data_IF_710028685673
#
_entry.id   IF_710028685673
#
_cell.length_a   1.000
_cell.length_b   1.000
_cell.length_c   1.000
_cell.angle_alpha   90.00
_cell.angle_beta   90.00
_cell.angle_gamma   90.00
#
_symmetry.space_group_name_H-M   'P 1'
#
loop_
_entity.id
_entity.type
_entity.pdbx_description
1 polymer ?
#
# COMPACT_ATOMS: atom_id res chain seq x y z
N UNK A 1 -13.49 22.46 -22.49
CA UNK A 1 -14.36 21.45 -21.97
C UNK A 1 -13.80 20.73 -20.14
N UNK A 2 -12.98 19.57 -20.49
CA UNK A 2 -12.31 18.75 -19.08
C UNK A 2 -11.57 19.61 -18.80
N UNK A 3 -10.88 20.36 -18.83
CA UNK A 3 -9.58 21.39 -18.46
C UNK A 3 -10.47 22.41 -17.85
N UNK A 4 -11.49 22.85 -17.90
CA UNK A 4 -12.31 24.11 -17.41
C UNK A 4 -12.96 23.36 -16.45
N UNK A 5 -13.55 22.56 -16.00
CA UNK A 5 -14.40 21.94 -15.00
C UNK A 5 -13.28 21.47 -13.90
N UNK A 6 -11.98 21.01 -14.15
CA UNK A 6 -10.91 20.61 -13.71
C UNK A 6 -10.15 21.76 -12.85
N UNK A 7 -10.25 22.89 -13.41
CA UNK A 7 -9.80 24.49 -12.89
C UNK A 7 -10.85 24.47 -11.73
N UNK A 8 -12.69 24.79 -12.51
CA UNK A 8 -13.24 25.37 -11.72
C UNK A 8 -13.35 23.98 -9.98
N UNK A 9 -13.60 22.70 -10.11
CA UNK A 9 -13.43 21.73 -9.08
C UNK A 9 -12.21 22.10 -8.17
N UNK A 10 -10.81 22.44 -8.81
CA UNK A 10 -9.75 22.95 -7.95
C UNK A 10 -9.98 24.06 -6.86
N UNK A 11 -10.52 25.08 -7.42
CA UNK A 11 -10.55 25.99 -6.68
C UNK A 11 -11.91 25.89 -5.70
N UNK A 12 -12.80 25.31 -6.02
CA UNK A 12 -14.15 24.95 -4.66
C UNK A 12 -13.30 24.14 -3.79
N UNK A 13 -12.35 23.40 -4.16
CA UNK A 13 -12.12 22.14 -2.74
C UNK A 13 -10.53 22.88 -2.19
N UNK A 14 -10.01 23.58 -2.90
CA UNK A 14 -9.37 25.12 -2.33
C UNK A 14 -9.99 25.65 -0.95
N UNK A 15 -11.29 26.16 -1.18
CA UNK A 15 -12.07 26.48 -0.18
C UNK A 15 -12.36 25.42 0.90
N UNK A 16 -12.68 24.25 0.68
CA UNK A 16 -12.97 23.37 2.25
C UNK A 16 -11.72 23.22 3.25
N UNK A 17 -12.14 23.34 4.34
CA UNK A 17 -11.44 22.95 5.23
C UNK A 17 -10.55 22.13 5.49
N UNK A 18 -9.20 21.99 6.20
CA UNK A 18 -8.18 20.71 5.67
C UNK A 18 -8.87 19.45 6.10
N UNK A 19 -9.79 19.01 6.90
CA UNK A 19 -10.17 18.08 7.17
C UNK A 19 -11.35 17.82 6.03
N UNK A 20 -11.88 18.40 5.66
CA UNK A 20 -12.50 17.82 4.45
C UNK A 20 -11.81 17.60 3.11
N UNK A 21 -10.90 18.84 2.87
CA UNK A 21 -9.82 18.09 1.98
C UNK A 21 -8.95 17.04 2.02
N UNK A 22 -8.74 16.59 3.34
CA UNK A 22 -7.93 15.23 3.25
C UNK A 22 -9.16 13.92 3.41
N UNK A 23 -10.65 13.84 3.57
CA UNK A 23 -11.23 13.15 3.53
C UNK A 23 -11.59 13.05 1.86
N UNK A 24 -11.71 14.34 1.13
CA UNK A 24 -12.35 14.25 -0.56
C UNK A 24 -10.72 13.62 -1.20
N UNK A 25 -9.74 13.79 -0.88
CA UNK A 25 -8.40 13.36 -0.79
C UNK A 25 -8.37 11.86 -1.27
N UNK A 26 -8.69 11.39 0.04
CA UNK A 26 -8.88 9.85 0.07
C UNK A 26 -9.58 9.27 -0.86
N UNK A 27 -11.03 9.67 -0.95
CA UNK A 27 -11.96 9.04 -1.92
C UNK A 27 -11.41 9.27 -3.30
N UNK A 28 -10.57 9.79 -3.86
CA UNK A 28 -10.33 10.04 -4.40
C UNK A 28 -9.02 9.31 -5.54
N UNK A 29 -8.44 9.19 -4.14
CA UNK A 29 -6.76 8.17 -4.59
C UNK A 29 -7.66 7.10 -4.32
N UNK A 30 -8.90 6.71 -3.59
CA UNK A 30 -9.21 5.50 -2.98
C UNK A 30 -9.82 4.77 -4.93
N UNK A 31 -10.75 6.03 -5.26
CA UNK A 31 -11.29 6.01 -6.71
C UNK A 31 -10.44 5.46 -7.92
N UNK A 32 -9.56 6.06 -7.51
CA UNK A 32 -8.28 5.28 -8.64
C UNK A 32 -7.78 3.93 -8.06
N UNK A 33 -7.99 3.65 -7.27
CA UNK A 33 -7.36 2.03 -7.08
C UNK A 33 -8.35 1.64 -8.23
N UNK A 34 -8.02 0.82 -9.02
CA UNK A 34 -8.27 -0.39 -10.27
C UNK A 34 -8.37 -1.74 -9.17
N UNK A 35 -9.88 -2.36 -9.70
CA UNK A 35 -10.30 -3.34 -9.02
C UNK A 35 -8.78 -4.25 -9.25
N UNK A 36 -8.12 -4.72 -8.31
CA UNK A 36 -6.55 -5.42 -8.29
C UNK A 36 -6.33 -6.48 -9.34
N UNK A 37 -5.25 -6.16 -9.93
CA UNK A 37 -5.34 -7.12 -11.09
C UNK A 37 -5.74 -8.54 -10.17
N UNK A 38 -6.56 -9.19 -11.82
CA UNK A 38 -7.32 -10.41 -11.04
C UNK A 38 -6.65 -11.63 -11.41
N UNK A 39 -6.43 -12.51 -9.83
CA UNK A 39 -5.25 -13.17 -9.68
C UNK A 39 -4.35 -13.09 -8.80
N UNK A 40 -4.33 -11.77 -8.72
CA UNK A 40 -3.07 -11.38 -7.40
C UNK A 40 -3.28 -11.75 -5.99
N UNK A 41 -4.17 -11.88 -5.50
CA UNK A 41 -4.78 -12.49 -4.60
C UNK A 41 -4.17 -14.10 -4.62
N UNK A 42 -5.19 -14.98 -5.37
CA UNK A 42 -4.85 -16.15 -5.61
C UNK A 42 -3.24 -16.47 -6.11
N UNK A 43 -2.52 -15.29 -6.31
CA UNK A 43 -0.97 -15.58 -6.81
C UNK A 43 -0.53 -15.05 -5.21
N UNK A 44 -0.79 -14.67 -4.57
CA UNK A 44 -0.52 -14.12 -2.98
C UNK A 44 -0.37 -15.60 -2.10
N UNK A 45 -1.50 -15.82 -2.20
CA UNK A 45 -1.99 -17.51 -1.88
C UNK A 45 -1.40 -18.50 -2.16
N UNK A 46 -0.96 -18.78 -3.51
CA UNK A 46 0.06 -19.94 -3.51
C UNK A 46 1.41 -19.33 -3.31
N UNK A 47 1.87 -18.66 -3.14
CA UNK A 47 3.12 -17.56 -2.79
C UNK A 47 3.71 -18.43 -0.92
N UNK A 48 2.21 -17.81 -0.36
CA UNK A 48 2.19 -18.31 0.94
C UNK A 48 2.37 -19.95 1.38
N UNK A 49 1.54 -20.42 0.42
CA UNK A 49 1.63 -22.06 0.96
C UNK A 49 2.96 -22.61 0.06
N UNK A 50 3.69 -21.90 -0.74
CA UNK A 50 4.77 -22.14 -1.02
C UNK A 50 5.99 -22.09 -0.07
N UNK A 51 6.07 -21.26 0.51
CA UNK A 51 6.83 -20.44 1.66
C UNK A 51 6.50 -21.01 2.81
N UNK A 52 6.03 -21.16 3.57
CA UNK A 52 5.42 -22.58 4.29
C UNK A 52 5.99 -23.88 4.09
N UNK A 53 5.57 -24.54 2.94
CA UNK A 53 6.29 -25.49 2.76
C UNK A 53 7.49 -25.68 2.30
N UNK A 54 8.62 -24.37 2.24
CA UNK A 54 10.03 -24.58 2.33
C UNK A 54 10.68 -24.01 3.91
N UNK A 55 9.86 -23.62 4.71
CA UNK A 55 10.35 -23.79 6.16
C UNK A 55 10.29 -25.03 6.78
N UNK A 56 8.89 -26.00 6.22
CA UNK A 56 8.21 -27.20 6.89
C UNK A 56 9.56 -28.39 6.43
N UNK A 57 9.94 -28.14 5.14
CA UNK A 57 10.96 -28.93 4.50
C UNK A 57 12.37 -28.42 5.08
N UNK A 58 12.79 -27.78 5.62
CA UNK A 58 14.03 -27.03 6.42
C UNK A 58 14.85 -26.57 4.63
N UNK A 59 14.23 -26.30 4.14
CA UNK A 59 14.73 -25.58 2.52
C UNK A 59 14.73 -24.23 2.76
N UNK A 60 13.60 -23.44 3.31
CA UNK A 60 14.01 -21.94 3.63
C UNK A 60 15.08 -21.36 4.66
N UNK A 61 15.66 -19.99 3.62
CA UNK A 61 16.51 -19.90 4.39
C UNK A 61 15.53 -18.79 5.52
N UNK A 62 16.13 -18.64 6.99
CA UNK A 62 15.43 -18.62 7.76
C UNK A 62 16.41 -17.44 8.33
N UNK A 63 15.75 -16.20 8.78
CA UNK A 63 16.53 -14.92 9.61
C UNK A 63 16.26 -14.98 11.43
N UNK A 64 17.32 -15.44 11.99
CA UNK A 64 17.25 -14.79 13.33
C UNK A 64 16.23 -13.66 13.77
N UNK A 65 15.37 -13.90 15.22
CA UNK A 65 14.16 -12.86 15.23
C UNK A 65 15.18 -11.37 15.97
N UNK A 66 16.19 -12.20 16.38
CA UNK A 66 17.10 -10.62 16.99
C UNK A 66 17.46 -9.67 15.62
N UNK A 67 18.33 -11.07 14.79
CA UNK A 67 18.74 -9.71 13.61
C UNK A 67 17.43 -9.41 12.81
N UNK A 68 16.92 -9.65 12.67
CA UNK A 68 15.44 -9.10 12.05
C UNK A 68 15.02 -7.63 12.76
N UNK A 69 14.90 -8.26 14.04
CA UNK A 69 14.54 -6.34 14.97
C UNK A 69 15.76 -5.64 14.84
N UNK A 70 16.90 -5.93 14.91
CA UNK A 70 18.07 -5.13 14.52
C UNK A 70 17.94 -4.32 13.01
N UNK A 71 17.56 -5.16 12.18
CA UNK A 71 17.46 -4.62 10.99
C UNK A 71 16.43 -3.78 10.62
N UNK A 72 15.26 -3.77 11.44
CA UNK A 72 13.90 -3.05 11.11
C UNK A 72 14.23 -2.08 11.86
N UNK A 73 14.71 -1.98 13.28
CA UNK A 73 15.15 -0.51 14.38
C UNK A 73 16.29 0.23 13.34
N UNK A 74 17.16 -0.17 12.81
CA UNK A 74 17.89 0.14 11.45
C UNK A 74 17.22 1.08 10.28
N UNK A 75 16.25 0.28 9.61
CA UNK A 75 15.67 0.80 8.52
C UNK A 75 14.73 2.32 8.90
N UNK A 76 14.01 1.84 9.97
CA UNK A 76 12.73 3.57 10.54
C UNK A 76 13.95 4.26 11.58
N UNK A 77 14.90 4.47 11.97
CA UNK A 77 15.82 5.44 13.00
C UNK A 77 16.03 6.36 12.03
N UNK A 78 15.91 6.50 10.89
CA UNK A 78 16.63 7.56 10.08
C UNK A 78 15.44 8.25 9.01
N UNK A 79 14.26 7.63 9.23
CA UNK A 79 13.10 8.45 8.58
C UNK A 79 11.99 8.96 9.75
#
# INVERSE_FOLDING_TARGET
MATEVLARIRTEVLELTEAERAELAHDLIASLDEPGESGVKEAWDREILHRISLIDSGQAKLLDREEFRQQMRSRYKDQ
#
